data_IF_740925033115
#
_entry.id   IF_740925033115
#
_cell.length_a   1.000
_cell.length_b   1.000
_cell.length_c   1.000
_cell.angle_alpha   90.00
_cell.angle_beta   90.00
_cell.angle_gamma   90.00
#
_symmetry.space_group_name_H-M   'P 1'
#
loop_
_entity.id
_entity.type
_entity.pdbx_description
1 polymer ?
#
# COMPACT_ATOMS: atom_id res chain seq x y z
N UNK A 1 -51.73 -28.43 28.35
CA UNK A 1 -52.15 -29.25 27.33
C UNK A 1 -51.82 -30.43 27.85
N UNK A 2 -52.67 -31.41 27.45
CA UNK A 2 -52.57 -33.10 28.23
C UNK A 2 -51.40 -34.07 27.72
N UNK A 3 -51.27 -34.73 28.57
CA UNK A 3 -50.28 -35.98 28.15
C UNK A 3 -51.01 -37.03 28.14
N UNK A 4 -50.66 -37.68 26.96
CA UNK A 4 -51.07 -39.22 27.36
C UNK A 4 -49.50 -40.00 27.31
N UNK A 5 -49.85 -41.31 27.45
CA UNK A 5 -48.77 -41.97 28.67
C UNK A 5 -48.11 -43.17 27.41
N UNK A 6 -46.84 -43.20 27.77
CA UNK A 6 -46.09 -44.64 27.05
C UNK A 6 -46.65 -45.73 27.65
N UNK A 7 -47.03 -46.58 26.30
CA UNK A 7 -47.36 -47.95 26.57
C UNK A 7 -45.80 -49.00 27.46
N UNK A 8 -45.87 -49.65 27.60
CA UNK A 8 -44.53 -50.42 27.89
C UNK A 8 -44.55 -51.86 27.44
N UNK A 9 -43.42 -52.49 27.04
CA UNK A 9 -43.36 -54.03 26.61
C UNK A 9 -41.90 -54.29 26.89
N UNK A 10 -41.76 -55.12 27.87
CA UNK A 10 -40.19 -56.24 28.60
C UNK A 10 -39.55 -56.52 26.96
N UNK A 11 -38.08 -56.50 28.16
CA UNK A 11 -37.10 -56.88 27.37
C UNK A 11 -36.71 -59.04 26.99
N UNK A 12 -36.29 -59.17 26.13
CA UNK A 12 -35.19 -60.08 26.54
C UNK A 12 -34.48 -60.87 24.89
N UNK A 13 -33.55 -61.25 24.61
CA UNK A 13 -32.03 -61.05 25.01
C UNK A 13 -31.59 -61.60 23.51
N UNK A 14 -30.67 -60.50 23.15
CA UNK A 14 -29.67 -61.61 21.86
C UNK A 14 -28.86 -60.66 20.89
N UNK A 15 -27.63 -60.09 21.03
CA UNK A 15 -26.75 -59.75 19.81
C UNK A 15 -26.63 -58.50 19.79
N UNK A 16 -25.21 -57.50 19.45
CA UNK A 16 -25.02 -56.43 19.00
C UNK A 16 -24.66 -55.53 19.63
N UNK A 17 -23.95 -54.32 19.45
CA UNK A 17 -24.15 -52.91 20.21
C UNK A 17 -24.95 -52.34 19.50
N UNK A 18 -25.79 -51.51 19.89
CA UNK A 18 -26.57 -49.76 19.13
C UNK A 18 -26.83 -49.39 20.10
N UNK A 19 -26.31 -48.17 19.76
CA UNK A 19 -26.98 -46.67 20.03
C UNK A 19 -27.67 -46.05 21.60
N UNK A 20 -26.97 -45.37 22.33
CA UNK A 20 -27.67 -44.58 23.41
C UNK A 20 -28.58 -43.47 22.70
N UNK A 21 -29.69 -43.37 23.35
CA UNK A 21 -30.63 -43.12 22.75
C UNK A 21 -30.03 -41.16 23.19
N UNK A 22 -30.55 -40.70 22.19
CA UNK A 22 -29.70 -39.04 21.82
C UNK A 22 -30.66 -38.07 22.51
N UNK A 23 -31.79 -38.54 23.54
CA UNK A 23 -32.62 -37.94 24.59
C UNK A 23 -32.06 -37.60 25.77
N UNK A 24 -31.11 -38.33 26.59
CA UNK A 24 -30.16 -37.77 27.80
C UNK A 24 -29.17 -37.05 28.00
N UNK A 25 -28.44 -36.64 26.08
CA UNK A 25 -27.52 -35.94 26.40
C UNK A 25 -28.01 -34.72 25.90
N UNK A 26 -29.52 -34.72 25.30
CA UNK A 26 -30.12 -33.22 25.25
C UNK A 26 -30.59 -32.67 27.12
N UNK A 27 -30.93 -33.28 27.70
CA UNK A 27 -31.30 -33.10 29.14
C UNK A 27 -29.93 -32.13 30.04
N UNK A 28 -28.87 -33.32 30.08
CA UNK A 28 -27.38 -32.59 30.57
C UNK A 28 -27.25 -31.21 30.05
N UNK A 29 -27.35 -31.26 28.72
CA UNK A 29 -26.70 -30.33 28.15
C UNK A 29 -27.71 -28.78 28.08
N UNK A 30 -29.15 -28.92 28.80
CA UNK A 30 -30.11 -28.16 29.07
C UNK A 30 -29.91 -27.84 30.24
N UNK A 31 -29.74 -28.54 30.98
CA UNK A 31 -29.17 -28.16 32.84
C UNK A 31 -27.79 -27.36 32.65
N UNK A 32 -26.83 -27.44 31.72
CA UNK A 32 -25.47 -26.72 32.14
C UNK A 32 -26.10 -25.32 31.04
N UNK A 33 -26.72 -25.30 30.11
CA UNK A 33 -26.98 -24.27 29.39
C UNK A 33 -27.57 -23.02 31.16
N UNK A 34 -29.25 -23.78 30.96
CA UNK A 34 -29.38 -22.95 32.00
C UNK A 34 -29.00 -22.28 33.58
N UNK A 35 -27.73 -23.38 33.95
CA UNK A 35 -27.02 -22.95 34.92
C UNK A 35 -26.29 -22.12 33.95
N UNK A 36 -25.54 -22.06 32.93
CA UNK A 36 -24.58 -21.32 32.32
C UNK A 36 -25.02 -19.80 32.71
N UNK A 37 -26.74 -19.78 32.31
CA UNK A 37 -27.52 -18.43 31.89
C UNK A 37 -27.50 -17.26 32.95
N UNK A 38 -28.43 -18.39 34.21
CA UNK A 38 -28.23 -17.65 35.54
C UNK A 38 -26.97 -17.13 35.80
N UNK A 39 -25.61 -17.86 35.81
CA UNK A 39 -24.46 -17.37 36.03
C UNK A 39 -23.92 -16.01 35.37
N UNK A 40 -24.51 -16.27 34.25
CA UNK A 40 -24.15 -14.87 33.46
C UNK A 40 -25.32 -13.56 33.68
N UNK A 41 -26.37 -13.97 34.18
CA UNK A 41 -27.64 -12.99 34.76
C UNK A 41 -26.67 -12.83 36.03
N UNK A 42 -26.49 -13.33 37.15
CA UNK A 42 -25.67 -12.64 38.46
C UNK A 42 -24.56 -11.58 38.29
N UNK A 43 -23.90 -12.46 37.19
CA UNK A 43 -22.72 -11.34 36.89
C UNK A 43 -22.97 -10.47 36.42
N UNK A 44 -23.88 -10.23 35.38
CA UNK A 44 -24.56 -8.87 34.85
C UNK A 44 -25.22 -8.25 35.74
N UNK A 45 -25.95 -8.75 36.84
CA UNK A 45 -26.35 -8.08 38.04
C UNK A 45 -25.36 -7.23 39.05
N UNK A 46 -24.61 -7.89 39.36
CA UNK A 46 -22.83 -7.62 39.88
C UNK A 46 -22.21 -6.61 38.87
N UNK A 47 -22.33 -6.43 37.75
CA UNK A 47 -21.68 -5.68 36.84
C UNK A 47 -22.66 -4.19 36.73
N UNK A 48 -23.93 -4.28 36.86
CA UNK A 48 -24.70 -3.04 37.04
C UNK A 48 -24.74 -2.34 38.23
N UNK A 49 -24.76 -3.33 39.62
CA UNK A 49 -24.66 -2.95 41.03
C UNK A 49 -23.18 -1.69 41.15
N UNK A 50 -22.00 -1.97 40.33
CA UNK A 50 -21.08 -1.12 40.54
C UNK A 50 -21.22 0.14 39.42
N UNK A 51 -22.30 0.51 39.46
CA UNK A 51 -22.72 2.04 38.44
C UNK A 51 -23.32 2.63 39.60
N UNK A 52 -22.90 3.02 40.27
CA UNK A 52 -22.88 4.24 41.64
C UNK A 52 -22.19 4.33 41.83
N UNK A 53 -21.42 5.32 41.45
CA UNK A 53 -19.91 5.34 42.48
C UNK A 53 -19.07 6.08 41.41
N UNK A 54 -18.59 7.58 41.45
CA UNK A 54 -17.31 8.17 40.49
C UNK A 54 -17.75 8.32 38.97
N UNK A 55 -18.48 8.97 37.97
CA UNK A 55 -18.68 9.21 36.80
C UNK A 55 -17.25 10.38 36.66
N UNK A 56 -15.83 9.46 36.81
CA UNK A 56 -14.64 10.43 35.60
C UNK A 56 -15.14 9.26 34.66
N UNK A 57 -15.50 9.79 33.24
CA UNK A 57 -15.73 9.68 32.03
C UNK A 57 -14.31 9.80 31.63
N UNK A 58 -13.39 8.71 31.71
CA UNK A 58 -11.86 9.00 31.04
C UNK A 58 -12.02 8.87 29.35
N UNK A 59 -12.77 10.03 28.44
CA UNK A 59 -12.73 10.32 27.10
C UNK A 59 -11.01 9.89 27.00
N UNK A 60 -10.69 9.45 26.32
CA UNK A 60 -9.34 9.23 25.57
C UNK A 60 -9.10 10.74 24.72
N UNK A 61 -8.70 11.74 25.01
CA UNK A 61 -8.54 12.52 24.28
C UNK A 61 -7.91 12.46 22.95
N UNK A 62 -9.06 13.38 22.10
CA UNK A 62 -8.72 13.31 20.54
C UNK A 62 -7.09 13.87 20.43
N UNK A 63 -6.52 13.27 19.82
CA UNK A 63 -4.81 14.16 19.33
C UNK A 63 -4.81 15.12 18.52
N UNK A 64 -4.48 16.26 18.47
CA UNK A 64 -4.57 17.66 18.32
C UNK A 64 -2.88 18.06 17.64
N UNK A 65 -2.41 18.50 16.67
CA UNK A 65 -1.30 19.28 16.20
C UNK A 65 -1.54 20.51 17.03
N UNK A 66 -2.34 21.34 16.79
CA UNK A 66 -2.54 23.00 17.52
C UNK A 66 -2.28 22.58 19.69
N UNK A 67 -3.02 21.22 19.90
CA UNK A 67 -2.59 21.25 21.79
C UNK A 67 -0.81 20.96 21.52
N UNK A 68 -0.59 20.02 20.59
CA UNK A 68 0.66 19.48 20.53
C UNK A 68 1.98 20.11 20.79
N UNK A 69 1.86 21.28 19.68
CA UNK A 69 2.54 22.27 18.89
C UNK A 69 2.51 23.40 20.48
N UNK A 70 1.58 23.77 21.22
CA UNK A 70 1.68 24.19 22.37
C UNK A 70 1.98 23.82 23.93
N UNK A 71 1.79 22.72 23.72
CA UNK A 71 2.44 21.82 24.73
C UNK A 71 4.15 21.76 25.19
N UNK A 72 4.58 21.15 23.73
CA UNK A 72 6.07 21.26 23.17
C UNK A 72 6.60 22.56 23.41
N UNK A 73 5.77 23.56 23.14
CA UNK A 73 6.28 25.01 22.43
C UNK A 73 7.38 24.72 21.89
N UNK A 74 6.53 24.37 21.03
CA UNK A 74 7.53 24.46 19.30
C UNK A 74 6.52 24.75 17.73
N UNK A 75 6.95 25.30 17.01
CA UNK A 75 6.33 25.65 15.80
C UNK A 75 6.28 24.89 14.73
N UNK A 76 5.13 24.60 13.80
CA UNK A 76 4.80 23.94 12.62
C UNK A 76 6.38 24.67 11.80
N UNK A 77 6.80 23.41 11.21
CA UNK A 77 7.39 23.90 9.75
C UNK A 77 6.37 24.86 8.60
N UNK A 78 6.63 26.33 8.46
CA UNK A 78 5.52 26.74 7.05
C UNK A 78 5.49 26.04 5.96
N UNK A 79 4.44 25.79 5.79
CA UNK A 79 4.01 25.41 4.62
C UNK A 79 4.85 25.76 2.92
N UNK A 80 5.01 26.92 2.99
CA UNK A 80 5.48 27.30 1.93
C UNK A 80 6.90 27.01 1.87
N UNK A 81 7.67 26.32 2.81
CA UNK A 81 8.90 25.51 2.70
C UNK A 81 8.73 24.54 2.02
N UNK A 82 8.10 23.64 1.97
CA UNK A 82 7.09 22.32 1.25
C UNK A 82 7.50 22.50 -0.36
N UNK A 83 7.86 21.50 -1.20
CA UNK A 83 7.59 21.75 -2.23
C UNK A 83 6.20 21.52 -2.86
N UNK A 84 5.59 21.89 -4.11
CA UNK A 84 4.26 21.88 -4.82
C UNK A 84 4.15 20.31 -4.27
N UNK A 85 4.82 19.30 -4.65
CA UNK A 85 3.90 18.16 -4.49
C UNK A 85 4.00 17.40 -2.84
N UNK A 86 4.63 18.32 -2.50
CA UNK A 86 4.36 17.81 -0.74
C UNK A 86 3.79 19.00 -0.25
N UNK A 87 2.74 19.91 -0.78
CA UNK A 87 2.31 20.82 -0.38
C UNK A 87 0.55 20.06 -0.53
N UNK A 88 -0.03 20.81 0.17
CA UNK A 88 -1.66 20.30 -0.17
C UNK A 88 -2.14 20.23 -1.35
N UNK A 89 -2.83 19.09 -1.76
CA UNK A 89 -3.17 18.88 -3.13
C UNK A 89 -4.47 19.65 -3.38
N UNK A 90 -4.09 20.26 -4.93
CA UNK A 90 -5.31 21.15 -5.62
C UNK A 90 -6.63 20.36 -5.74
N UNK A 91 -6.15 19.14 -6.24
CA UNK A 91 -7.34 18.94 -7.03
C UNK A 91 -7.66 17.12 -6.10
N UNK A 92 -8.58 16.57 -6.69
CA UNK A 92 -9.15 15.59 -5.46
C UNK A 92 -8.69 14.07 -6.12
N UNK A 93 -8.37 13.24 -4.93
CA UNK A 93 -8.40 11.90 -5.89
C UNK A 93 -9.22 10.92 -6.25
N UNK A 94 -9.17 10.62 -7.81
CA UNK A 94 -10.34 10.09 -8.46
C UNK A 94 -10.33 8.82 -9.00
N UNK A 95 -8.82 7.93 -8.14
CA UNK A 95 -8.81 6.80 -7.97
C UNK A 95 -9.31 5.17 -7.09
N UNK A 96 -9.95 4.76 -8.10
CA UNK A 96 -10.81 3.84 -6.63
C UNK A 96 -9.86 2.31 -6.91
N UNK A 97 -10.46 1.68 -5.65
CA UNK A 97 -9.60 0.11 -5.60
C UNK A 97 -10.18 -0.76 -6.97
N UNK A 98 -9.22 -1.16 -7.55
CA UNK A 98 -9.48 -2.06 -8.65
C UNK A 98 -9.48 -1.53 -9.73
N UNK A 99 -9.18 -0.42 -9.89
CA UNK A 99 -8.38 0.71 -10.80
C UNK A 99 -7.15 -0.29 -11.62
N UNK A 100 -7.05 0.14 -12.73
CA UNK A 100 -5.86 -0.48 -13.42
C UNK A 100 -4.76 0.42 -14.16
N UNK A 101 -3.63 0.45 -14.01
CA UNK A 101 -2.57 2.03 -14.41
C UNK A 101 -2.06 1.23 -14.72
N UNK A 102 -0.52 1.63 -15.72
CA UNK A 102 0.68 1.91 -15.59
C UNK A 102 1.35 2.40 -14.66
N UNK A 103 2.69 1.85 -14.36
CA UNK A 103 3.49 2.79 -13.54
C UNK A 103 5.07 1.80 -13.19
N UNK A 104 5.86 2.24 -12.74
CA UNK A 104 7.50 2.21 -12.77
C UNK A 104 7.55 1.82 -11.63
N UNK A 105 8.54 0.82 -11.55
CA UNK A 105 8.82 0.27 -10.36
C UNK A 105 9.82 0.68 -9.43
N UNK A 106 9.56 0.63 -8.08
CA UNK A 106 10.90 1.74 -7.24
C UNK A 106 11.93 0.47 -6.83
N UNK A 107 11.99 -0.40 -7.26
CA UNK A 107 13.01 -1.32 -7.39
C UNK A 107 13.53 -1.75 -8.27
N UNK A 108 12.79 -1.25 -9.58
CA UNK A 108 13.60 -1.26 -11.29
C UNK A 108 13.29 -0.11 -11.44
N UNK A 109 13.62 1.28 -11.44
CA UNK A 109 13.16 2.41 -12.22
C UNK A 109 13.09 2.85 -13.76
N UNK A 110 13.88 1.87 -14.40
CA UNK A 110 13.48 1.32 -15.83
C UNK A 110 12.59 0.70 -16.18
N UNK A 111 11.83 -0.09 -15.28
CA UNK A 111 10.82 -1.03 -15.44
C UNK A 111 9.65 -0.24 -15.73
N UNK A 112 8.51 -0.46 -16.53
CA UNK A 112 6.94 -0.20 -16.25
C UNK A 112 6.15 -1.50 -16.16
N UNK A 113 5.07 -1.58 -15.35
CA UNK A 113 4.35 -2.49 -15.00
C UNK A 113 3.17 -2.13 -14.98
N UNK A 114 2.17 -3.09 -15.37
CA UNK A 114 1.09 -2.84 -15.21
C UNK A 114 0.82 -2.91 -13.78
N UNK A 115 -0.08 -2.20 -12.75
CA UNK A 115 -0.59 -2.06 -11.48
C UNK A 115 -2.04 -2.14 -11.50
N UNK A 116 -2.81 -2.57 -10.46
CA UNK A 116 -3.68 -2.35 -9.81
C UNK A 116 -3.96 -1.69 -8.44
N UNK A 117 -4.65 -0.82 -8.26
CA UNK A 117 -5.53 0.33 -7.05
C UNK A 117 -5.19 -0.86 -5.80
N UNK A 118 -4.81 -1.13 -4.97
CA UNK A 118 -5.39 -2.30 -4.13
C UNK A 118 -5.97 -1.46 -2.77
N UNK A 119 -5.63 -0.30 -2.94
CA UNK A 119 -6.11 0.86 -1.59
C UNK A 119 -6.21 1.85 -1.46
N UNK A 120 -6.76 2.84 -1.38
CA UNK A 120 -6.47 4.42 -1.25
C UNK A 120 -7.30 4.76 0.39
N UNK A 121 -6.53 5.70 0.54
CA UNK A 121 -6.44 6.75 1.73
C UNK A 121 -6.49 7.69 1.74
N UNK A 122 -6.97 8.43 1.32
CA UNK A 122 -7.25 10.24 1.68
C UNK A 122 -6.51 10.77 -0.11
N UNK A 123 -5.38 10.52 0.05
CA UNK A 123 -4.41 11.43 -1.80
C UNK A 123 -3.68 9.97 -1.89
N UNK A 124 -3.45 9.10 -1.44
CA UNK A 124 -2.20 7.99 -1.64
C UNK A 124 -3.09 6.78 -1.87
N UNK A 125 -2.51 6.07 -3.07
CA UNK A 125 -2.73 4.75 -3.16
C UNK A 125 -1.78 3.99 -2.61
N UNK A 126 -2.29 2.54 -2.42
CA UNK A 126 -1.08 1.44 -2.32
C UNK A 126 -1.64 0.71 -3.65
N UNK A 127 -0.48 0.39 -4.67
CA UNK A 127 -0.48 -0.23 -6.18
C UNK A 127 0.22 -1.29 -5.45
N UNK A 128 -1.01 -2.35 -6.40
CA UNK A 128 -0.10 -3.85 -6.28
C UNK A 128 0.04 -4.39 -8.03
N UNK A 129 1.28 -5.28 -8.00
CA UNK A 129 1.44 -5.74 -8.75
C UNK A 129 1.25 -7.08 -9.24
N UNK A 130 -0.02 -7.14 -10.55
CA UNK A 130 -0.77 -8.10 -10.14
C UNK A 130 0.04 -9.49 -10.96
N UNK A 131 -0.44 -10.37 -10.10
CA UNK A 131 0.30 -11.76 -10.05
C UNK A 131 1.46 -11.80 -9.16
N UNK A 132 1.68 -10.69 -8.18
CA UNK A 132 2.79 -10.79 -7.55
C UNK A 132 2.52 -10.97 -5.99
N UNK A 133 3.43 -11.46 -5.00
CA UNK A 133 2.48 -11.12 -3.39
C UNK A 133 2.55 -9.87 -3.26
N UNK A 134 2.27 -9.75 -2.51
CA UNK A 134 1.70 -8.29 -1.81
C UNK A 134 2.39 -7.35 -0.97
N UNK A 135 3.66 -8.28 -0.84
CA UNK A 135 5.41 -7.67 -0.61
C UNK A 135 5.83 -6.51 -1.08
N UNK A 136 5.31 -6.97 -2.61
CA UNK A 136 5.67 -5.95 -3.25
C UNK A 136 4.69 -4.44 -3.90
N UNK A 137 3.72 -4.63 -3.03
CA UNK A 137 2.81 -3.06 -3.01
C UNK A 137 3.69 -1.85 -2.25
N UNK A 138 3.28 -0.78 -3.06
CA UNK A 138 4.42 0.25 -2.47
C UNK A 138 3.29 1.44 -2.51
N UNK A 139 3.00 2.35 -2.02
CA UNK A 139 2.66 3.56 -2.07
C UNK A 139 2.99 4.61 -2.61
N UNK A 140 2.32 5.53 -3.12
CA UNK A 140 2.36 6.67 -3.80
C UNK A 140 1.25 7.67 -3.25
N UNK A 141 1.30 9.13 -4.29
CA UNK A 141 0.44 10.03 -4.34
C UNK A 141 -0.76 9.64 -5.25
N UNK A 142 -1.51 10.26 -5.46
CA UNK A 142 -2.77 10.58 -6.50
C UNK A 142 -1.77 11.01 -7.91
N UNK A 143 -1.11 12.09 -7.66
CA UNK A 143 -0.51 12.73 -8.28
C UNK A 143 1.08 12.40 -8.80
N UNK A 144 1.08 11.36 -8.33
CA UNK A 144 2.64 10.56 -8.45
C UNK A 144 3.47 10.63 -10.07
N UNK A 145 4.30 11.15 -10.50
CA UNK A 145 4.70 11.24 -11.48
C UNK A 145 5.34 10.07 -12.02
N UNK A 146 5.07 9.14 -11.10
CA UNK A 146 5.58 7.10 -11.56
C UNK A 146 4.30 6.75 -11.89
N UNK A 147 3.40 7.22 -12.00
CA UNK A 147 2.15 6.56 -12.32
C UNK A 147 1.76 7.18 -13.62
N UNK A 148 1.31 5.95 -14.34
CA UNK A 148 0.61 6.25 -16.00
C UNK A 148 -1.00 5.69 -16.53
N UNK A 149 -1.59 6.42 -16.77
CA UNK A 149 -2.90 5.84 -17.70
C UNK A 149 -2.39 4.69 -18.95
N UNK A 150 -2.86 3.52 -18.62
CA UNK A 150 -3.09 2.29 -19.49
C UNK A 150 -3.17 3.08 -20.83
N UNK A 151 -2.01 2.53 -21.71
CA UNK A 151 -2.09 2.25 -23.26
C UNK A 151 -0.77 3.33 -23.07
N UNK A 152 -0.01 4.19 -22.10
CA UNK A 152 0.72 5.40 -22.46
C UNK A 152 1.82 4.67 -22.46
N UNK A 153 2.75 3.45 -22.49
CA UNK A 153 3.65 2.32 -22.54
C UNK A 153 3.69 2.59 -24.29
N UNK A 154 2.49 1.72 -24.97
CA UNK A 154 2.24 1.99 -26.03
C UNK A 154 2.55 2.96 -27.09
N UNK A 155 1.63 4.11 -26.47
CA UNK A 155 2.09 5.53 -26.81
C UNK A 155 2.87 5.85 -27.47
N UNK A 156 3.82 5.88 -26.27
CA UNK A 156 5.13 6.51 -26.39
C UNK A 156 6.45 5.52 -26.84
N UNK A 157 6.23 4.22 -27.27
CA UNK A 157 7.20 3.58 -27.62
C UNK A 157 7.76 2.47 -26.61
N UNK A 158 7.01 2.39 -25.18
CA UNK A 158 8.09 1.86 -23.98
C UNK A 158 7.38 0.47 -23.83
N UNK A 159 8.53 0.26 -23.30
CA UNK A 159 7.90 -1.38 -22.94
C UNK A 159 7.04 -1.61 -21.65
N UNK A 160 6.19 -2.03 -21.56
CA UNK A 160 5.07 -2.65 -20.39
C UNK A 160 5.76 -3.87 -20.24
N UNK A 161 5.65 -4.24 -19.09
CA UNK A 161 6.40 -5.68 -18.46
C UNK A 161 4.53 -6.04 -18.15
N UNK A 162 4.07 -7.34 -18.61
CA UNK A 162 3.26 -7.87 -18.21
C UNK A 162 3.21 -8.38 -16.96
N UNK A 163 1.72 -8.97 -16.57
CA UNK A 163 1.64 -9.29 -15.23
C UNK A 163 2.24 -11.05 -14.58
N UNK A 164 2.83 -11.18 -13.93
CA UNK A 164 3.00 -12.91 -14.04
C UNK A 164 1.53 -13.75 -14.43
N UNK A 165 0.91 -13.48 -13.95
CA UNK A 165 -0.51 -14.77 -14.60
C UNK A 165 -1.48 -13.57 -14.28
N UNK A 166 -1.65 -13.72 -16.47
CA UNK A 166 -2.41 -13.07 -16.67
C UNK A 166 -4.07 -13.33 -16.52
N UNK A 167 -5.27 -13.00 -16.65
CA UNK A 167 -6.31 -13.60 -16.14
C UNK A 167 -6.55 -14.24 -17.75
N UNK A 168 -7.55 -15.31 -18.03
CA UNK A 168 -7.60 -16.40 -19.01
C UNK A 168 -8.52 -15.50 -20.26
N UNK A 169 -9.16 -13.93 -19.34
CA UNK A 169 -10.33 -13.27 -20.15
C UNK A 169 -10.49 -12.21 -19.71
N UNK A 170 -8.95 -11.61 -19.89
CA UNK A 170 -9.38 -9.55 -19.80
C UNK A 170 -8.34 -9.11 -20.78
N UNK A 171 -9.29 -8.22 -22.31
CA UNK A 171 -8.91 -8.14 -22.92
C UNK A 171 -8.42 -6.60 -22.16
N UNK A 172 -7.43 -5.96 -22.72
CA UNK A 172 -6.85 -4.78 -21.36
C UNK A 172 -7.97 -3.61 -21.98
N UNK A 173 -8.94 -3.74 -21.78
CA UNK A 173 -9.80 -2.33 -21.48
C UNK A 173 -9.34 -1.74 -20.07
N UNK A 174 -7.99 -1.60 -20.24
CA UNK A 174 -7.28 -0.86 -18.43
C UNK A 174 -8.74 0.70 -19.24
N UNK A 175 -9.38 0.93 -17.72
CA UNK A 175 -10.17 2.36 -17.96
C UNK A 175 -9.15 3.53 -17.84
N UNK A 176 -9.39 3.65 -18.68
CA UNK A 176 -8.05 5.10 -19.14
C UNK A 176 -8.78 6.22 -17.56
N UNK A 177 -7.69 6.66 -16.99
CA UNK A 177 -7.46 7.37 -15.50
C UNK A 177 -7.16 8.54 -16.25
N UNK A 178 -8.03 9.32 -16.64
CA UNK A 178 -7.29 10.57 -17.44
C UNK A 178 -6.79 11.65 -16.69
N UNK A 179 -5.79 11.38 -16.21
CA UNK A 179 -4.96 12.23 -15.08
C UNK A 179 -4.03 13.32 -16.23
N UNK A 180 -4.49 15.08 -16.21
CA UNK A 180 -3.78 15.91 -16.97
C UNK A 180 -2.65 15.74 -16.91
N UNK A 181 -1.89 15.58 -17.98
CA UNK A 181 -0.41 15.99 -18.05
C UNK A 181 -0.46 17.50 -18.57
N UNK A 182 0.82 17.98 -18.47
CA UNK A 182 1.70 19.40 -18.99
C UNK A 182 2.49 18.44 -19.42
N UNK A 183 2.93 18.90 -20.41
CA UNK A 183 4.01 18.18 -21.26
C UNK A 183 5.37 19.27 -21.09
N UNK A 184 6.34 19.17 -20.51
CA UNK A 184 7.56 19.92 -20.37
C UNK A 184 8.57 19.11 -20.90
N UNK A 185 9.38 20.00 -21.99
CA UNK A 185 10.20 19.78 -22.58
C UNK A 185 11.59 20.33 -21.35
N UNK A 186 12.33 18.39 -21.25
CA UNK A 186 13.76 18.27 -20.62
C UNK A 186 14.75 19.17 -21.61
N UNK A 187 16.11 19.58 -21.37
CA UNK A 187 16.61 19.88 -22.32
C UNK A 187 17.76 18.64 -22.48
N UNK A 188 17.55 17.75 -21.36
CA UNK A 188 18.20 16.04 -21.62
C UNK A 188 17.79 15.47 -22.51
N UNK A 189 18.83 14.44 -23.61
CA UNK A 189 18.52 13.58 -24.56
C UNK A 189 18.79 12.38 -24.35
N UNK A 190 18.48 11.26 -24.29
CA UNK A 190 19.10 9.32 -24.23
C UNK A 190 19.64 9.59 -24.81
N UNK A 191 20.73 9.04 -24.45
CA UNK A 191 22.19 9.05 -24.51
C UNK A 191 23.20 9.83 -23.91
N UNK A 192 23.01 10.96 -23.77
CA UNK A 192 23.82 12.10 -23.27
C UNK A 192 24.66 11.20 -21.95
N UNK A 193 25.49 11.55 -21.67
CA UNK A 193 26.37 11.42 -20.56
C UNK A 193 26.85 12.19 -19.26
N UNK A 194 26.91 12.21 -18.20
CA UNK A 194 26.86 12.65 -16.99
C UNK A 194 27.79 12.14 -15.78
N UNK A 195 27.69 12.64 -14.53
CA UNK A 195 28.77 12.37 -13.64
C UNK A 195 27.40 11.76 -12.57
N UNK A 196 27.52 11.29 -11.89
CA UNK A 196 25.96 10.96 -10.93
C UNK A 196 26.38 10.32 -9.89
N UNK A 197 25.93 10.71 -8.55
CA UNK A 197 25.81 10.27 -7.01
C UNK A 197 25.21 9.06 -7.23
N UNK A 198 25.62 7.81 -7.14
CA UNK A 198 24.65 6.48 -6.36
C UNK A 198 24.09 6.74 -5.25
N UNK A 199 22.76 6.75 -5.03
CA UNK A 199 21.96 6.67 -4.33
C UNK A 199 21.69 5.92 -3.23
N UNK A 200 22.37 4.44 -3.67
CA UNK A 200 22.68 3.16 -2.56
C UNK A 200 23.64 3.71 -2.00
N UNK A 201 24.71 4.18 -2.89
CA UNK A 201 25.96 4.56 -1.99
C UNK A 201 26.52 6.32 -2.19
N UNK A 202 25.97 6.64 -1.60
CA UNK A 202 26.22 8.47 -2.09
C UNK A 202 27.76 8.98 -1.42
N UNK A 203 28.80 7.98 -1.52
CA UNK A 203 30.00 8.21 -1.20
C UNK A 203 30.60 8.27 -2.82
N UNK A 204 29.81 7.55 -3.73
CA UNK A 204 30.37 7.74 -4.92
C UNK A 204 29.75 8.48 -6.17
N UNK A 205 31.01 9.00 -7.08
CA UNK A 205 30.12 9.76 -8.12
C UNK A 205 30.79 8.95 -9.12
N UNK A 206 30.10 8.70 -10.26
CA UNK A 206 30.10 7.37 -11.13
C UNK A 206 29.97 8.34 -12.99
N UNK A 207 30.62 7.51 -13.79
CA UNK A 207 30.16 7.64 -14.96
C UNK A 207 28.52 7.08 -14.73
N UNK A 208 27.87 7.53 -15.77
CA UNK A 208 26.24 7.79 -16.20
C UNK A 208 25.82 8.06 -17.33
N UNK A 209 25.34 7.30 -17.86
CA UNK A 209 24.25 7.59 -19.25
C UNK A 209 22.80 8.26 -18.88
N UNK A 210 21.79 9.44 -19.64
CA UNK A 210 20.46 9.53 -19.58
C UNK A 210 19.89 8.17 -20.44
N UNK A 211 19.03 7.18 -19.79
CA UNK A 211 19.13 6.15 -20.17
C UNK A 211 17.24 6.47 -20.89
N UNK A 212 16.38 7.08 -20.45
CA UNK A 212 14.93 7.40 -21.18
C UNK A 212 14.95 8.97 -20.44
N UNK A 213 13.77 9.51 -20.83
CA UNK A 213 13.80 11.14 -21.06
C UNK A 213 11.78 11.01 -20.73
N UNK A 214 11.11 11.75 -20.07
CA UNK A 214 9.79 11.41 -19.46
C UNK A 214 9.20 12.61 -19.33
N UNK A 215 8.72 13.80 -19.53
CA UNK A 215 8.46 15.09 -19.11
C UNK A 215 9.44 16.22 -18.73
N UNK A 216 9.81 17.04 -17.31
CA UNK A 216 10.93 17.66 -17.40
C UNK A 216 11.92 16.55 -16.86
N UNK A 217 11.74 15.46 -16.53
CA UNK A 217 12.20 14.01 -15.92
C UNK A 217 13.34 13.44 -16.63
N UNK A 218 14.34 12.86 -16.50
CA UNK A 218 14.69 11.40 -17.07
C UNK A 218 15.49 10.27 -16.09
N UNK A 219 16.02 9.01 -16.95
CA UNK A 219 16.53 8.32 -16.24
C UNK A 219 17.93 8.35 -16.07
N UNK A 220 18.32 8.42 -14.98
CA UNK A 220 19.89 8.48 -14.62
C UNK A 220 20.29 6.68 -14.63
N UNK A 221 21.29 6.15 -15.73
CA UNK A 221 21.81 4.82 -15.51
C UNK A 221 23.53 5.09 -15.45
N UNK A 222 24.13 3.72 -15.01
CA UNK A 222 25.26 3.75 -14.73
C UNK A 222 26.07 2.84 -15.43
N UNK A 223 26.26 3.12 -16.28
CA UNK A 223 27.25 2.83 -17.27
C UNK A 223 27.81 1.35 -16.76
N UNK A 224 27.51 0.09 -17.34
CA UNK A 224 28.07 -1.18 -17.10
C UNK A 224 26.96 -1.69 -15.18
N UNK A 225 26.62 -1.00 -15.10
CA UNK A 225 25.74 -1.49 -14.02
C UNK A 225 24.91 -2.16 -14.06
N UNK A 226 24.19 -2.78 -12.94
CA UNK A 226 22.38 -3.39 -13.54
C UNK A 226 21.71 -1.78 -12.99
N UNK A 227 20.45 -2.06 -13.87
CA UNK A 227 19.44 -1.10 -14.25
C UNK A 227 18.81 -0.93 -12.44
N UNK A 228 19.05 -1.52 -11.34
CA UNK A 228 18.56 -1.43 -10.31
C UNK A 228 19.06 -0.50 -9.66
N UNK A 229 20.24 0.26 -9.91
CA UNK A 229 20.86 1.54 -9.23
C UNK A 229 20.24 2.76 -9.95
N UNK A 230 19.60 2.33 -11.62
CA UNK A 230 19.21 3.83 -11.97
C UNK A 230 18.37 4.77 -11.06
N UNK A 231 18.32 5.77 -11.34
CA UNK A 231 16.76 6.73 -10.82
C UNK A 231 16.02 7.42 -11.71
N UNK A 232 15.20 7.93 -11.33
CA UNK A 232 14.51 9.22 -12.01
C UNK A 232 15.31 10.83 -11.24
N UNK A 233 15.24 11.75 -12.19
CA UNK A 233 15.43 13.13 -11.63
C UNK A 233 15.15 13.98 -12.40
N UNK A 234 14.86 14.99 -12.49
CA UNK A 234 15.21 16.44 -13.03
C UNK A 234 16.74 17.36 -12.83
N UNK A 235 16.80 18.04 -13.99
CA UNK A 235 17.46 18.99 -14.26
C UNK A 235 18.31 20.02 -12.62
N UNK A 236 17.35 20.01 -11.99
CA UNK A 236 17.56 20.66 -10.77
C UNK A 236 18.23 19.36 -9.70
N UNK A 237 18.29 18.47 -9.90
CA UNK A 237 18.63 17.24 -8.71
C UNK A 237 20.61 17.53 -8.33
N UNK A 238 20.46 17.82 -6.96
CA UNK A 238 21.78 17.76 -6.61
C UNK A 238 22.74 16.76 -6.88
N UNK A 239 22.67 15.30 -7.49
CA UNK A 239 22.53 14.21 -7.32
C UNK A 239 23.53 14.00 -8.49
N UNK A 240 23.48 15.04 -9.39
CA UNK A 240 23.77 14.67 -11.12
C UNK A 240 24.67 16.20 -11.08
N UNK A 241 26.13 15.95 -11.83
CA UNK A 241 27.05 17.01 -12.83
C UNK A 241 27.29 16.55 -13.50
N UNK A 242 27.50 17.87 -14.45
CA UNK A 242 28.52 17.95 -15.95
C UNK A 242 29.93 17.08 -16.01
N UNK A 243 30.07 16.46 -16.83
CA UNK A 243 31.16 15.70 -17.03
C UNK A 243 32.66 16.30 -16.78
N UNK A 244 33.62 16.00 -15.98
CA UNK A 244 34.37 16.80 -15.62
C UNK A 244 34.68 17.52 -14.10
N UNK A 245 32.97 17.27 -13.76
CA UNK A 245 32.86 17.91 -11.92
C UNK A 245 33.67 17.11 -10.89
N UNK A 246 33.63 16.05 -11.09
CA UNK A 246 34.95 15.48 -10.40
C UNK A 246 36.14 16.07 -10.40
N UNK A 247 36.89 16.20 -11.48
CA UNK A 247 38.21 16.46 -11.85
C UNK A 247 38.38 18.33 -11.88
N UNK A 248 37.39 19.24 -11.21
CA UNK A 248 37.66 20.25 -11.35
C UNK A 248 37.62 20.30 -9.66
N UNK A 249 36.95 19.20 -9.22
CA UNK A 249 36.31 19.58 -7.80
C UNK A 249 37.80 18.25 -6.80
N UNK A 250 38.37 17.29 -7.23
CA UNK A 250 39.69 17.05 -7.02
C UNK A 250 38.93 15.19 -6.34
N UNK A 251 38.00 14.96 -6.91
CA UNK A 251 37.07 13.71 -6.16
C UNK A 251 37.56 12.66 -6.97
N UNK A 252 37.53 11.79 -6.51
CA UNK A 252 37.90 10.43 -7.63
C UNK A 252 36.32 10.22 -8.10
N UNK A 253 36.43 9.58 -9.91
CA UNK A 253 35.35 9.25 -10.07
C UNK A 253 35.27 7.79 -10.65
N UNK A 254 34.08 6.79 -10.50
CA UNK A 254 34.07 5.61 -10.57
C UNK A 254 33.75 5.53 -12.05
N UNK A 255 34.89 4.77 -13.04
CA UNK A 255 34.41 4.43 -13.82
C UNK A 255 33.75 2.98 -14.22
N UNK A 256 33.26 2.63 -15.83
CA UNK A 256 32.43 1.84 -15.57
C UNK A 256 33.04 0.54 -15.68
#
# INVERSE_FOLDING_TARGET
FDIPACNQTLAKPGQGPHEIPLCLHSWQSLQESTRSEERHREDEARMKSKVSGSSATNKKKMWSWDQYLEEERVTATPARLFTEQQSFPENRNGFKVGMRLEGIDPHHPSMFCVLSVAEVIGYRLRLHFDGYPECYDFWVNADSPDIRPAGWCEMTGRRLHPPKDPPAAVCIHLTVCICQQIETISSFQVGMKLEAVDRKNPCLVCVASVADVIDNRFLVHFDNWDDTYDYWCDASSPHIHPVGWCQEHGKPLTAP
#
